data_IF_163748345506
#
_entry.id   IF_163748345506
#
_cell.length_a   1.000
_cell.length_b   1.000
_cell.length_c   1.000
_cell.angle_alpha   90.00
_cell.angle_beta   90.00
_cell.angle_gamma   90.00
#
_symmetry.space_group_name_H-M   'P 1'
#
loop_
_entity.id
_entity.type
_entity.pdbx_description
1 polymer ?
#
# COMPACT_ATOMS: atom_id res chain seq x y z
N UNK A 1 22.53 -3.91 -11.03
CA UNK A 1 22.46 -2.58 -11.41
C UNK A 1 20.99 -2.99 -11.34
N UNK A 2 19.94 -3.44 -11.27
CA UNK A 2 18.58 -3.74 -11.52
C UNK A 2 17.72 -3.62 -10.35
N UNK A 3 18.14 -3.50 -9.05
CA UNK A 3 17.03 -3.51 -7.68
C UNK A 3 16.31 -2.36 -7.81
N UNK A 4 16.84 -1.10 -7.47
CA UNK A 4 16.76 0.28 -7.03
C UNK A 4 15.22 0.81 -8.18
N UNK A 5 15.48 0.65 -9.30
CA UNK A 5 14.21 0.56 -10.46
C UNK A 5 13.08 0.36 -9.19
N UNK A 6 12.92 -1.17 -9.17
CA UNK A 6 11.71 -1.73 -9.02
C UNK A 6 10.60 -1.37 -8.17
N UNK A 7 11.43 -0.71 -7.43
CA UNK A 7 11.08 -0.07 -5.52
C UNK A 7 10.16 1.40 -5.75
N UNK A 8 11.16 1.92 -6.47
CA UNK A 8 10.49 3.48 -7.02
C UNK A 8 8.84 3.32 -7.92
N UNK A 9 9.40 2.30 -9.06
CA UNK A 9 8.17 2.14 -9.75
C UNK A 9 6.88 1.00 -9.18
N UNK A 10 6.87 0.10 -8.15
CA UNK A 10 5.78 0.03 -7.36
C UNK A 10 5.32 0.99 -6.36
N UNK A 11 5.97 1.78 -5.37
CA UNK A 11 5.57 2.97 -4.66
C UNK A 11 5.13 3.82 -5.94
N UNK A 12 5.20 4.16 -7.24
CA UNK A 12 4.46 4.89 -7.84
C UNK A 12 3.54 4.22 -8.37
N UNK A 13 3.04 2.95 -8.93
CA UNK A 13 1.91 2.20 -8.80
C UNK A 13 1.00 2.24 -8.00
N UNK A 14 1.67 2.03 -6.10
CA UNK A 14 0.02 2.16 -5.53
C UNK A 14 0.55 3.65 -5.36
N UNK A 15 0.93 4.71 -5.21
CA UNK A 15 0.57 6.02 -5.77
C UNK A 15 -0.58 6.61 -6.46
N UNK A 16 -1.04 5.59 -7.35
CA UNK A 16 -1.33 5.92 -8.58
C UNK A 16 -3.16 5.33 -7.99
N UNK A 17 -2.56 4.07 -7.23
CA UNK A 17 -4.12 3.33 -7.05
C UNK A 17 -4.51 4.18 -6.07
N UNK A 18 -3.65 5.26 -5.62
CA UNK A 18 -4.40 6.37 -4.47
C UNK A 18 -5.13 7.44 -5.15
N UNK A 19 -4.85 7.41 -6.06
CA UNK A 19 -5.62 8.55 -7.06
C UNK A 19 -7.32 7.50 -7.63
N UNK A 20 -7.61 6.17 -7.56
CA UNK A 20 -9.03 5.91 -7.61
C UNK A 20 -9.66 6.47 -7.01
N UNK A 21 -11.37 5.97 -7.51
CA UNK A 21 -11.97 6.27 -6.27
C UNK A 21 -12.30 5.62 -5.23
N UNK A 22 -12.18 4.45 -5.39
CA UNK A 22 -11.90 3.62 -4.53
C UNK A 22 -10.60 2.75 -4.04
N UNK A 23 -10.00 2.28 -2.99
CA UNK A 23 -9.12 1.28 -2.77
C UNK A 23 -9.55 0.32 -2.63
N UNK A 24 -9.25 -0.83 -3.30
CA UNK A 24 -9.89 -2.08 -2.44
C UNK A 24 -8.43 -2.73 -1.86
N UNK A 25 -8.55 -3.44 -1.15
CA UNK A 25 -7.31 -4.61 -0.59
C UNK A 25 -6.94 -5.47 -1.49
N UNK A 26 -7.63 -5.84 -2.31
CA UNK A 26 -7.50 -7.27 -3.14
C UNK A 26 -6.43 -6.46 -4.60
N UNK A 27 -6.83 -5.06 -4.85
CA UNK A 27 -5.71 -4.36 -5.53
C UNK A 27 -4.35 -4.32 -5.06
N UNK A 28 -4.04 -4.80 -4.23
CA UNK A 28 -2.46 -4.55 -3.47
C UNK A 28 -1.71 -6.20 -3.71
N UNK A 29 -0.26 -5.84 -4.44
CA UNK A 29 0.45 -6.96 -4.05
C UNK A 29 0.65 -7.52 -2.25
N UNK A 30 0.76 -8.83 -2.39
CA UNK A 30 0.50 -9.84 -0.99
C UNK A 30 0.79 -8.82 0.37
N UNK A 31 2.42 -9.00 -0.25
CA UNK A 31 2.99 -8.20 0.79
C UNK A 31 3.04 -6.85 1.03
N UNK A 32 2.32 -5.93 0.16
CA UNK A 32 1.92 -4.48 0.67
C UNK A 32 0.41 -4.89 1.22
N UNK A 33 -0.07 -5.84 1.13
CA UNK A 33 -1.71 -5.61 2.05
C UNK A 33 -1.38 -6.04 3.21
N UNK A 34 -0.67 -7.29 3.39
CA UNK A 34 -0.26 -7.69 5.00
C UNK A 34 0.29 -6.43 5.63
N UNK A 35 0.86 -5.70 4.92
CA UNK A 35 1.80 -4.39 5.88
C UNK A 35 0.50 -3.32 6.12
N UNK A 36 -0.70 -3.05 5.34
CA UNK A 36 -1.40 -2.19 5.33
C UNK A 36 -2.67 -3.06 6.49
N UNK A 37 -3.16 -3.83 6.27
CA UNK A 37 -3.66 -4.61 6.73
C UNK A 37 -3.20 -4.52 8.64
N UNK A 38 -2.00 -4.84 8.49
CA UNK A 38 -1.48 -4.98 10.06
C UNK A 38 -1.59 -3.12 10.46
N UNK A 39 -1.12 -2.11 9.90
CA UNK A 39 -1.29 -0.55 9.73
C UNK A 39 -2.43 0.08 9.81
N UNK A 40 -3.24 -0.99 9.44
CA UNK A 40 -5.34 -0.17 9.36
C UNK A 40 -5.77 -0.82 10.66
N UNK A 41 -4.62 -2.30 11.10
CA UNK A 41 -5.65 -3.03 12.56
C UNK A 41 -6.29 -2.27 13.39
N UNK A 42 -7.34 -2.31 13.62
CA UNK A 42 -8.24 -1.76 14.50
C UNK A 42 -8.97 -0.12 14.04
N UNK A 43 -8.79 -0.12 13.07
CA UNK A 43 -9.34 1.05 12.38
C UNK A 43 -10.75 0.75 11.47
N UNK A 44 -11.57 0.85 11.85
CA UNK A 44 -13.21 1.04 10.50
C UNK A 44 -12.54 1.00 9.08
N UNK A 45 -12.67 -0.30 8.72
CA UNK A 45 -12.84 -0.32 6.82
C UNK A 45 -14.52 -0.35 6.37
N UNK A 46 -14.97 0.30 5.16
CA UNK A 46 -16.11 0.36 4.46
C UNK A 46 -15.88 -0.95 3.67
N UNK A 47 -17.22 -1.58 3.58
CA UNK A 47 -17.14 -2.54 2.18
C UNK A 47 -17.89 -2.22 1.04
N UNK A 48 -17.65 -2.24 -0.11
CA UNK A 48 -18.09 -2.11 -0.89
C UNK A 48 -18.18 -2.94 -2.39
N UNK A 49 -19.54 -3.77 -2.67
CA UNK A 49 -19.54 -4.77 -3.40
C UNK A 49 -19.06 -5.78 -3.16
N UNK A 50 -19.22 -6.37 -1.78
CA UNK A 50 -18.39 -7.34 -1.17
C UNK A 50 -16.93 -7.25 -1.03
N UNK A 51 -16.11 -6.33 -1.12
CA UNK A 51 -14.56 -6.01 -0.77
C UNK A 51 -14.44 -5.05 0.04
N UNK A 52 -13.56 -5.06 0.65
CA UNK A 52 -13.03 -4.20 1.53
C UNK A 52 -12.10 -2.61 0.81
N UNK A 53 -12.35 -1.90 1.17
CA UNK A 53 -12.08 -0.36 0.81
C UNK A 53 -11.39 0.09 1.88
N UNK A 54 -10.47 0.40 1.54
CA UNK A 54 -9.49 1.40 2.58
C UNK A 54 -9.63 2.70 1.80
N UNK A 55 -9.89 3.92 3.23
CA UNK A 55 -10.41 5.01 3.19
C UNK A 55 -9.06 5.50 2.75
N UNK A 56 -9.23 6.87 1.85
CA UNK A 56 -7.82 7.09 0.87
C UNK A 56 -7.32 8.03 2.13
N UNK A 57 -8.00 8.80 3.16
CA UNK A 57 -6.86 9.27 3.64
C UNK A 57 -5.83 8.56 4.75
N UNK A 58 -6.26 6.65 5.33
CA UNK A 58 -5.93 6.12 5.81
C UNK A 58 -4.88 4.94 4.63
N UNK A 59 -4.93 4.84 3.36
CA UNK A 59 -3.99 4.88 2.56
C UNK A 59 -2.70 5.55 2.03
N UNK A 60 -3.04 7.05 2.07
CA UNK A 60 -2.32 7.83 2.34
C UNK A 60 -1.04 8.33 2.98
N UNK A 61 -1.87 7.83 4.27
CA UNK A 61 -0.80 7.72 5.68
C UNK A 61 -0.01 6.48 5.58
N UNK A 62 0.04 5.63 5.31
CA UNK A 62 0.49 4.37 5.03
C UNK A 62 1.21 4.70 4.08
N UNK A 63 1.27 5.24 2.88
CA UNK A 63 1.69 5.12 1.92
C UNK A 63 2.85 6.78 2.12
N UNK A 64 3.07 7.42 3.25
CA UNK A 64 3.55 8.11 3.43
C UNK A 64 4.72 7.28 4.39
N UNK A 65 4.29 6.74 5.49
CA UNK A 65 5.18 5.99 6.15
C UNK A 65 5.83 4.74 5.50
N UNK A 66 5.43 4.63 4.26
CA UNK A 66 6.13 3.21 3.25
C UNK A 66 7.56 4.25 2.63
N UNK A 67 6.90 5.90 2.27
CA UNK A 67 8.04 6.54 1.86
C UNK A 67 9.05 6.88 3.12
N UNK A 68 8.47 7.32 4.22
CA UNK A 68 9.62 7.82 4.96
C UNK A 68 10.31 6.53 5.72
N UNK A 69 9.67 5.42 5.48
CA UNK A 69 10.89 4.15 5.92
C UNK A 69 11.31 3.78 4.80
N UNK A 70 11.76 4.36 3.59
CA UNK A 70 12.10 4.38 2.38
C UNK A 70 12.94 3.63 2.71
N UNK A 71 13.69 2.37 2.06
CA UNK A 71 14.94 1.54 1.97
C UNK A 71 15.44 0.26 2.97
N UNK A 72 14.38 -0.04 4.15
CA UNK A 72 14.21 -0.95 4.83
C UNK A 72 14.01 -2.17 4.37
N UNK A 73 12.75 -1.70 3.32
CA UNK A 73 12.13 -2.85 2.08
C UNK A 73 12.98 -3.93 1.74
N UNK A 74 14.12 -3.01 1.25
CA UNK A 74 15.19 -3.13 0.24
C UNK A 74 15.87 -4.20 0.45
N UNK A 75 16.03 -4.48 1.87
CA UNK A 75 16.68 -5.83 2.59
C UNK A 75 16.14 -7.05 2.31
N UNK A 76 14.73 -7.45 2.68
CA UNK A 76 14.12 -8.60 2.37
C UNK A 76 13.78 -8.80 1.06
N UNK A 77 13.93 -7.80 0.00
CA UNK A 77 13.80 -8.57 -1.72
C UNK A 77 14.62 -9.70 -1.81
N UNK A 78 14.94 -10.63 -1.02
CA UNK A 78 15.23 -11.46 -1.79
C UNK A 78 14.96 -12.82 -2.25
#
# INVERSE_FOLDING_TARGET
>A
MYQLASISEKLNTLWTLSQKEFIFLDDLELKFKDDLENFIAGETLYLKDGKVVVGKNLYKKWLQKLQSKGFDYEIDFK
#
